data_IF_293527196441
#
_entry.id   IF_293527196441
#
_cell.length_a   1.000
_cell.length_b   1.000
_cell.length_c   1.000
_cell.angle_alpha   90.00
_cell.angle_beta   90.00
_cell.angle_gamma   90.00
#
_symmetry.space_group_name_H-M   'P 1'
#
loop_
_entity.id
_entity.type
_entity.pdbx_description
1 polymer ?
#
# COMPACT_ATOMS: atom_id res chain seq x y z
N UNK A 1 15.79 20.40 10.81
CA UNK A 1 16.79 19.39 11.36
C UNK A 1 16.08 18.64 12.30
N UNK A 2 14.80 18.88 12.42
CA UNK A 2 13.89 17.69 13.49
C UNK A 2 13.10 17.06 12.52
N UNK A 3 12.89 17.27 11.37
CA UNK A 3 11.81 16.63 10.67
C UNK A 3 13.02 14.64 10.02
N UNK A 4 14.39 15.26 9.79
CA UNK A 4 15.01 13.75 9.84
C UNK A 4 15.04 12.61 10.83
N UNK A 5 14.85 13.20 11.80
CA UNK A 5 14.64 12.27 13.47
C UNK A 5 13.75 11.52 13.34
N UNK A 6 12.43 12.08 12.94
CA UNK A 6 11.07 11.49 13.47
C UNK A 6 10.88 10.50 12.56
N UNK A 7 11.58 10.62 11.53
CA UNK A 7 11.38 9.96 10.08
C UNK A 7 11.76 8.39 10.28
N UNK A 8 13.05 8.58 10.94
CA UNK A 8 14.04 7.18 11.48
C UNK A 8 13.82 6.21 12.72
N UNK A 9 12.41 7.07 13.52
CA UNK A 9 11.63 6.29 14.48
C UNK A 9 10.53 5.53 13.96
N UNK A 10 10.10 6.02 13.10
CA UNK A 10 8.92 5.23 12.54
C UNK A 10 9.19 3.90 11.22
N UNK A 11 10.23 4.38 10.93
CA UNK A 11 11.07 3.30 9.79
C UNK A 11 11.06 1.33 10.44
N UNK A 12 11.56 1.59 12.20
CA UNK A 12 11.86 0.33 12.71
C UNK A 12 10.85 -0.62 12.39
N UNK A 13 9.59 -0.53 12.24
CA UNK A 13 8.75 -1.61 11.30
C UNK A 13 9.15 -2.49 10.27
N UNK A 14 9.43 -1.64 9.06
CA UNK A 14 10.15 -2.53 7.82
C UNK A 14 11.52 -3.37 8.07
N UNK A 15 12.48 -2.86 8.90
CA UNK A 15 13.22 -4.17 9.09
C UNK A 15 13.42 -5.18 10.16
N UNK A 16 12.18 -4.88 10.79
CA UNK A 16 12.12 -6.23 12.02
C UNK A 16 11.63 -7.18 11.56
N UNK A 17 10.47 -7.34 10.70
CA UNK A 17 9.99 -8.29 9.32
C UNK A 17 10.91 -8.96 9.01
N UNK A 18 12.21 -8.14 8.47
CA UNK A 18 12.87 -8.86 7.27
C UNK A 18 14.00 -10.20 8.38
N UNK A 19 14.23 -9.51 9.47
CA UNK A 19 15.59 -10.52 10.32
C UNK A 19 14.73 -11.51 11.19
N UNK A 20 13.56 -11.63 10.86
CA UNK A 20 13.05 -12.86 11.59
C UNK A 20 12.49 -14.25 10.80
N UNK A 21 13.01 -13.81 9.33
CA UNK A 21 12.85 -15.27 8.11
C UNK A 21 14.36 -15.80 7.83
N UNK A 22 15.09 -15.84 8.61
CA UNK A 22 16.35 -16.40 8.35
C UNK A 22 17.03 -17.50 9.07
N UNK A 23 15.95 -18.39 9.56
CA UNK A 23 15.96 -19.50 10.58
C UNK A 23 15.13 -20.91 10.01
N UNK A 24 14.85 -20.68 8.50
CA UNK A 24 14.55 -21.83 7.90
C UNK A 24 14.94 -21.82 6.16
N UNK A 25 16.38 -22.15 6.11
CA UNK A 25 16.74 -22.42 5.12
C UNK A 25 16.64 -23.91 4.75
N UNK A 26 15.66 -24.54 3.73
CA UNK A 26 14.82 -25.71 2.76
C UNK A 26 16.32 -26.03 2.50
N UNK A 27 17.35 -27.08 2.70
CA UNK A 27 18.19 -27.46 1.60
C UNK A 27 17.91 -27.26 0.10
N UNK A 28 18.84 -26.69 -0.73
CA UNK A 28 18.94 -26.36 -1.79
C UNK A 28 18.23 -27.72 -3.07
N UNK A 29 17.61 -28.89 -2.71
CA UNK A 29 16.74 -29.64 -3.41
C UNK A 29 15.34 -29.30 -3.90
N UNK A 30 14.81 -28.50 -3.51
CA UNK A 30 13.74 -27.93 -3.58
C UNK A 30 13.43 -26.51 -4.57
N UNK A 31 14.30 -26.43 -5.55
CA UNK A 31 14.78 -25.66 -6.33
C UNK A 31 14.68 -26.69 -7.75
N UNK A 32 14.57 -27.62 -7.68
CA UNK A 32 14.51 -28.48 -9.20
C UNK A 32 12.97 -28.54 -9.16
N UNK A 33 12.80 -27.47 -10.29
CA UNK A 33 11.64 -28.10 -11.66
C UNK A 33 10.13 -27.74 -10.78
N UNK A 34 9.69 -26.38 -11.20
CA UNK A 34 8.25 -26.08 -11.13
C UNK A 34 7.97 -25.90 -12.67
N UNK A 35 8.26 -27.03 -13.05
CA UNK A 35 7.37 -27.41 -14.95
C UNK A 35 5.86 -27.18 -14.39
N UNK A 36 5.26 -25.84 -15.79
CA UNK A 36 3.68 -25.29 -15.59
C UNK A 36 4.05 -24.53 -14.38
N UNK A 37 4.07 -23.54 -15.09
CA UNK A 37 3.32 -22.16 -14.45
C UNK A 37 2.04 -21.50 -14.46
N UNK A 38 1.19 -22.16 -13.43
CA UNK A 38 0.34 -21.03 -12.83
C UNK A 38 0.57 -20.83 -11.47
N UNK A 39 0.37 -19.76 -10.96
CA UNK A 39 0.75 -19.42 -9.79
C UNK A 39 -0.30 -19.51 -9.08
N UNK A 40 -1.00 -20.22 -7.61
CA UNK A 40 -2.32 -19.79 -7.30
C UNK A 40 -3.06 -19.23 -7.38
N UNK A 41 -4.44 -18.70 -7.92
CA UNK A 41 -5.36 -17.79 -7.45
C UNK A 41 -4.94 -16.74 -6.52
N UNK A 42 -4.60 -16.95 -5.24
CA UNK A 42 -4.69 -16.40 -3.94
C UNK A 42 -3.65 -15.42 -4.03
N UNK A 43 -2.61 -15.97 -4.96
CA UNK A 43 -1.29 -15.47 -5.13
C UNK A 43 -0.59 -14.24 -6.10
N UNK A 44 -1.74 -14.37 -6.98
CA UNK A 44 -1.92 -13.16 -8.19
C UNK A 44 -2.61 -12.30 -7.63
N UNK A 45 -4.10 -12.89 -7.04
CA UNK A 45 -4.49 -11.80 -5.89
C UNK A 45 -3.39 -10.72 -5.24
N UNK A 46 -2.86 -11.32 -4.15
CA UNK A 46 -2.12 -10.68 -3.26
C UNK A 46 -1.20 -9.61 -4.14
N UNK A 47 -0.31 -10.17 -5.13
CA UNK A 47 0.62 -9.68 -5.82
C UNK A 47 0.17 -8.48 -6.28
N UNK A 48 -1.24 -8.46 -6.95
CA UNK A 48 -1.66 -7.13 -7.85
C UNK A 48 -1.95 -6.24 -6.66
N UNK A 49 -2.55 -6.86 -5.67
CA UNK A 49 -2.93 -5.44 -4.60
C UNK A 49 -1.52 -4.83 -3.90
N UNK A 50 -0.39 -5.76 -3.76
CA UNK A 50 0.70 -5.30 -3.04
C UNK A 50 1.30 -4.16 -4.14
N UNK A 51 1.09 -4.74 -5.39
CA UNK A 51 1.75 -3.94 -6.62
C UNK A 51 1.29 -2.25 -6.55
N UNK A 52 -0.31 -2.49 -6.43
CA UNK A 52 -0.73 -1.00 -6.49
C UNK A 52 -0.51 -0.60 -5.38
N UNK A 53 -0.74 -0.95 -3.67
CA UNK A 53 -0.28 -0.51 -2.98
C UNK A 53 1.24 0.30 -3.17
N UNK A 54 1.82 -0.32 -3.26
CA UNK A 54 3.70 -0.02 -3.80
C UNK A 54 3.50 0.99 -4.42
N UNK A 55 2.98 1.14 -5.51
CA UNK A 55 3.28 2.30 -6.68
C UNK A 55 2.49 3.58 -6.38
N UNK A 56 1.40 3.42 -5.61
CA UNK A 56 0.58 4.53 -4.76
C UNK A 56 1.48 4.98 -3.57
N UNK A 57 2.04 4.75 -2.77
CA UNK A 57 2.68 4.91 -1.78
C UNK A 57 4.26 5.51 -2.38
N UNK A 58 4.66 5.49 -3.34
CA UNK A 58 5.90 5.15 -3.64
C UNK A 58 5.72 6.39 -4.36
N UNK A 59 4.53 6.84 -5.40
CA UNK A 59 3.95 8.48 -5.75
C UNK A 59 3.81 9.10 -4.38
N UNK A 60 3.19 8.48 -3.56
CA UNK A 60 2.36 9.61 -2.60
C UNK A 60 3.64 10.03 -1.95
N UNK A 61 4.64 9.49 -1.54
CA UNK A 61 6.09 9.69 -0.74
C UNK A 61 6.45 10.93 -1.23
N UNK A 62 6.64 11.20 -2.46
CA UNK A 62 7.42 12.28 -3.16
C UNK A 62 6.46 13.56 -3.50
N UNK A 63 5.13 13.48 -3.17
CA UNK A 63 4.25 14.41 -2.72
C UNK A 63 4.64 15.96 -2.20
N UNK A 64 5.38 15.85 -0.96
CA UNK A 64 5.52 16.28 -0.10
C UNK A 64 7.23 17.14 -0.55
N UNK A 65 7.86 16.30 -1.74
CA UNK A 65 9.60 17.16 -2.21
C UNK A 65 9.06 17.75 -3.61
N UNK A 66 7.82 17.89 -4.25
CA UNK A 66 7.31 18.41 -5.40
C UNK A 66 8.16 19.75 -5.67
N UNK A 67 7.75 20.48 -4.67
CA UNK A 67 8.08 22.14 -4.11
C UNK A 67 10.23 22.04 -4.76
N UNK A 68 10.27 21.28 -3.59
CA UNK A 68 12.19 21.53 -3.75
C UNK A 68 12.73 20.63 -5.38
N UNK A 69 11.97 19.86 -6.09
CA UNK A 69 12.53 18.85 -6.98
C UNK A 69 11.71 19.86 -7.91
N UNK A 70 11.14 20.94 -7.92
CA UNK A 70 10.68 22.09 -9.20
C UNK A 70 12.10 23.21 -8.78
N UNK A 71 12.30 23.53 -7.75
CA UNK A 71 13.18 24.38 -7.44
C UNK A 71 14.46 24.50 -7.85
N UNK A 72 15.03 22.82 -7.98
CA UNK A 72 16.66 22.35 -8.16
C UNK A 72 16.49 21.71 -9.08
N UNK A 73 15.50 21.52 -9.61
CA UNK A 73 15.27 21.78 -11.38
C UNK A 73 15.26 19.89 -11.77
N UNK A 74 15.02 19.09 -10.50
CA UNK A 74 15.14 17.49 -10.56
C UNK A 74 13.51 17.31 -11.04
N UNK A 75 13.77 15.99 -12.40
CA UNK A 75 12.74 15.96 -13.35
C UNK A 75 11.91 14.63 -12.53
N UNK A 76 11.39 14.56 -11.30
CA UNK A 76 10.14 13.32 -10.81
C UNK A 76 9.41 13.67 -11.68
N UNK A 77 8.75 12.57 -11.45
CA UNK A 77 7.05 11.95 -12.13
C UNK A 77 6.27 12.92 -11.25
N UNK A 78 6.63 12.78 -9.80
CA UNK A 78 5.22 13.41 -9.00
C UNK A 78 5.75 15.25 -9.52
N UNK A 79 7.13 16.00 -9.91
CA UNK A 79 6.80 16.78 -9.80
C UNK A 79 6.85 17.54 -11.57
N UNK A 80 6.51 16.66 -12.73
CA UNK A 80 6.38 16.40 -13.90
C UNK A 80 4.46 17.06 -13.78
N UNK A 81 3.77 15.94 -13.14
CA UNK A 81 2.44 15.77 -13.16
C UNK A 81 1.97 17.22 -11.82
N UNK A 82 2.67 17.43 -10.96
CA UNK A 82 1.77 18.19 -10.03
C UNK A 82 1.54 17.84 -8.95
N UNK A 83 1.81 18.99 -7.87
CA UNK A 83 0.95 17.97 -6.34
C UNK A 83 -0.49 17.55 -6.68
N UNK A 84 -1.27 18.95 -7.09
CA UNK A 84 -2.69 17.98 -7.24
C UNK A 84 -3.12 16.32 -8.06
N UNK A 85 -3.09 16.65 -8.74
CA UNK A 85 -2.83 15.10 -9.81
C UNK A 85 -2.20 14.15 -9.29
N UNK A 86 -0.71 14.41 -8.48
CA UNK A 86 -0.30 13.53 -8.09
C UNK A 86 -0.94 12.70 -6.87
N UNK A 87 -1.55 13.37 -6.15
CA UNK A 87 -2.31 12.87 -5.13
C UNK A 87 -3.33 12.53 -5.35
N UNK A 88 -4.33 12.63 -6.38
CA UNK A 88 -5.40 11.91 -6.69
C UNK A 88 -4.90 10.50 -7.25
N UNK A 89 -3.68 10.93 -8.49
CA UNK A 89 -3.23 9.80 -8.90
C UNK A 89 -3.06 8.46 -7.97
N UNK A 90 -2.45 8.80 -6.56
CA UNK A 90 -1.43 8.00 -5.53
C UNK A 90 -3.09 7.43 -4.89
N UNK A 91 -4.10 7.87 -4.40
CA UNK A 91 -5.16 7.85 -3.72
C UNK A 91 -6.09 7.10 -4.63
N UNK A 92 -6.26 6.97 -5.70
CA UNK A 92 -7.02 6.49 -6.92
C UNK A 92 -6.04 4.58 -6.81
N UNK A 93 -4.94 4.56 -6.91
CA UNK A 93 -4.30 3.57 -6.86
C UNK A 93 -4.30 2.79 -6.12
N UNK A 94 -4.17 3.56 -3.97
CA UNK A 94 -4.66 2.44 -3.26
C UNK A 94 -6.28 2.24 -3.00
N UNK A 95 -6.99 2.85 -3.33
CA UNK A 95 -8.71 2.86 -3.65
C UNK A 95 -8.47 1.28 -4.90
N UNK A 96 -7.79 1.37 -5.75
CA UNK A 96 -7.43 0.23 -6.78
C UNK A 96 -7.18 -0.98 -6.03
N UNK A 97 -6.39 -0.81 -5.25
CA UNK A 97 -5.76 -2.19 -4.24
C UNK A 97 -7.30 -2.51 -3.40
N UNK A 98 -7.90 -1.48 -2.53
CA UNK A 98 -8.60 -1.67 -2.42
C UNK A 98 -10.08 -2.77 -2.72
N UNK A 99 -9.99 -2.33 -3.63
CA UNK A 99 -11.24 -2.80 -4.78
C UNK A 99 -11.11 -3.89 -5.41
N UNK A 100 -9.70 -4.76 -5.23
CA UNK A 100 -9.42 -5.93 -5.89
C UNK A 100 -9.41 -6.45 -4.87
N UNK A 101 -8.72 -6.22 -3.45
CA UNK A 101 -8.66 -7.34 -2.01
C UNK A 101 -10.01 -7.53 -2.16
N UNK A 102 -11.93 -6.70 -2.05
CA UNK A 102 -12.96 -6.57 -2.29
C UNK A 102 -13.35 -7.67 -3.26
N UNK A 103 -12.75 -7.83 -4.61
CA UNK A 103 -13.46 -8.68 -5.62
C UNK A 103 -12.56 -10.57 -5.15
N UNK A 104 -11.39 -9.42 -4.82
CA UNK A 104 -10.74 -11.24 -3.89
C UNK A 104 -11.47 -11.99 -2.95
N UNK A 105 -11.78 -11.10 -2.05
CA UNK A 105 -12.89 -11.55 -1.31
C UNK A 105 -14.00 -12.43 -1.41
N UNK A 106 -14.44 -11.51 -2.43
CA UNK A 106 -16.31 -11.86 -2.95
C UNK A 106 -15.91 -13.24 -3.66
N UNK A 107 -14.80 -13.13 -4.59
CA UNK A 107 -14.40 -14.83 -5.56
C UNK A 107 -14.36 -15.35 -4.71
N UNK A 108 -13.27 -15.02 -3.18
CA UNK A 108 -12.84 -16.56 -2.43
C UNK A 108 -13.86 -17.68 -2.37
N UNK A 109 -13.59 -18.67 -1.70
CA UNK A 109 -14.25 -20.45 -1.95
C UNK A 109 -14.34 -20.04 -0.22
N UNK A 110 -14.44 -19.16 0.73
CA UNK A 110 -14.24 -19.13 1.99
C UNK A 110 -16.15 -19.04 2.66
N UNK A 111 -16.19 -19.51 3.78
CA UNK A 111 -17.36 -19.34 4.16
C UNK A 111 -18.18 -17.90 3.94
N UNK A 112 -19.87 -18.17 3.61
CA UNK A 112 -20.10 -16.43 3.55
C UNK A 112 -20.09 -16.04 4.30
N UNK A 113 -19.90 -16.18 6.07
CA UNK A 113 -19.56 -15.53 6.90
C UNK A 113 -18.13 -14.19 6.74
N UNK A 114 -16.73 -15.10 6.46
CA UNK A 114 -15.82 -14.56 6.16
C UNK A 114 -15.92 -13.42 4.77
N UNK A 115 -16.80 -13.94 3.59
CA UNK A 115 -16.65 -13.16 2.87
C UNK A 115 -17.75 -11.85 3.25
N UNK A 116 -18.99 -12.15 3.35
CA UNK A 116 -19.42 -10.49 4.07
C UNK A 116 -18.40 -9.92 5.54
N UNK A 117 -17.65 -10.50 6.03
CA UNK A 117 -17.12 -9.59 7.33
C UNK A 117 -15.69 -9.03 5.96
N UNK A 118 -15.27 -9.61 5.45
CA UNK A 118 -13.71 -9.45 4.36
C UNK A 118 -14.58 -7.99 3.47
N UNK A 119 -15.44 -8.65 2.76
CA UNK A 119 -16.03 -7.34 1.98
C UNK A 119 -16.12 -6.14 2.38
N UNK A 120 -17.10 -6.07 3.54
CA UNK A 120 -17.73 -5.11 4.81
C UNK A 120 -16.29 -4.35 4.94
N UNK A 121 -15.00 -4.83 5.62
CA UNK A 121 -13.99 -4.42 5.91
C UNK A 121 -13.11 -3.98 5.24
N UNK A 122 -13.18 -3.98 3.93
CA UNK A 122 -12.27 -3.39 2.66
C UNK A 122 -13.79 -2.21 1.85
N UNK A 123 -14.90 -2.27 2.19
CA UNK A 123 -15.87 -1.23 1.55
C UNK A 123 -15.41 -0.06 2.85
N UNK A 124 -15.71 -0.55 3.85
CA UNK A 124 -15.59 0.25 4.79
C UNK A 124 -14.17 1.33 4.91
N UNK A 125 -13.05 0.78 4.87
CA UNK A 125 -11.70 1.08 4.24
C UNK A 125 -11.79 2.21 3.11
N UNK A 126 -11.79 1.38 2.11
CA UNK A 126 -12.02 2.35 1.19
C UNK A 126 -13.17 3.87 1.17
N UNK A 127 -14.36 3.56 1.92
CA UNK A 127 -14.92 4.63 2.55
C UNK A 127 -14.38 5.88 3.38
N UNK A 128 -13.46 5.46 4.44
CA UNK A 128 -12.38 6.10 5.21
C UNK A 128 -11.61 7.00 4.42
N UNK A 129 -10.83 6.11 3.80
CA UNK A 129 -9.87 6.09 2.94
C UNK A 129 -10.50 7.82 2.03
N UNK A 130 -11.28 7.82 0.85
CA UNK A 130 -12.13 8.73 0.29
C UNK A 130 -12.56 9.92 1.18
N UNK A 131 -13.46 9.86 2.29
CA UNK A 131 -13.49 10.51 3.02
C UNK A 131 -12.63 11.42 3.66
N UNK A 132 -11.25 10.47 4.43
CA UNK A 132 -9.98 11.74 4.37
C UNK A 132 -9.20 11.73 3.09
N UNK A 133 -9.24 11.56 2.27
CA UNK A 133 -8.68 12.07 1.38
C UNK A 133 -8.84 13.67 1.02
N UNK A 134 -10.53 13.79 0.73
CA UNK A 134 -11.28 14.79 0.10
C UNK A 134 -10.97 16.13 1.39
N UNK A 135 -10.33 15.61 2.45
CA UNK A 135 -10.27 16.74 3.88
C UNK A 135 -8.72 17.20 4.30
N UNK A 136 -7.97 16.54 3.50
CA UNK A 136 -6.46 16.99 2.86
C UNK A 136 -6.43 18.46 2.43
N UNK A 137 -5.88 19.25 3.30
CA UNK A 137 -5.45 20.48 2.56
C UNK A 137 -4.04 19.82 2.03
N UNK A 138 -4.20 20.58 0.27
CA UNK A 138 -2.74 20.19 -0.20
C UNK A 138 -1.68 21.39 -0.10
N UNK A 139 -2.36 22.64 0.44
CA UNK A 139 -1.41 23.68 0.54
C UNK A 139 -0.40 23.35 2.02
N UNK A 140 -0.84 22.57 3.05
CA UNK A 140 -0.02 22.28 4.47
C UNK A 140 0.55 20.94 4.21
N UNK A 141 1.56 21.10 4.28
CA UNK A 141 2.82 19.74 4.09
C UNK A 141 2.62 19.45 5.54
N UNK A 142 2.50 19.56 6.39
CA UNK A 142 2.08 19.38 7.33
C UNK A 142 0.46 18.32 7.71
N UNK A 143 -0.71 18.90 6.59
CA UNK A 143 -1.71 17.83 6.16
C UNK A 143 -1.28 16.74 5.42
N UNK A 144 -0.38 16.97 4.43
CA UNK A 144 -0.24 16.22 3.84
C UNK A 144 1.03 14.63 4.49
N UNK A 145 1.93 15.08 5.16
CA UNK A 145 2.32 14.04 5.92
C UNK A 145 1.40 13.66 7.09
N UNK A 146 0.85 14.61 7.66
CA UNK A 146 -0.65 13.52 8.48
C UNK A 146 -1.35 12.50 7.59
N UNK A 147 -1.84 13.19 6.54
CA UNK A 147 -2.48 11.61 6.11
C UNK A 147 -1.27 10.78 5.28
N UNK A 148 -0.49 10.57 5.27
CA UNK A 148 0.63 9.70 4.80
C UNK A 148 0.84 8.97 5.93
N UNK A 149 0.83 9.15 7.15
CA UNK A 149 0.82 8.72 8.52
C UNK A 149 -0.46 8.10 8.46
N UNK A 150 -1.22 8.94 8.20
CA UNK A 150 -2.95 7.74 8.02
C UNK A 150 -2.78 6.69 7.26
N UNK A 151 -2.20 6.56 5.99
CA UNK A 151 -2.20 6.10 4.81
C UNK A 151 -1.61 4.89 5.43
N UNK A 152 -0.40 4.98 5.90
CA UNK A 152 0.30 3.87 6.34
C UNK A 152 -0.44 3.13 7.28
N UNK A 153 -1.04 3.66 8.47
CA UNK A 153 -2.00 2.83 9.44
C UNK A 153 -2.76 1.83 9.09
N UNK A 154 -3.52 2.74 8.11
CA UNK A 154 -4.45 1.75 6.91
C UNK A 154 -3.83 0.94 6.40
N UNK A 155 -3.39 0.52 5.52
CA UNK A 155 -2.57 -0.35 5.04
C UNK A 155 -2.23 -1.43 6.00
N UNK A 156 -1.72 -1.03 7.30
CA UNK A 156 -1.32 -2.22 8.24
C UNK A 156 -2.74 -3.06 8.69
N UNK A 157 -3.59 -2.02 8.91
CA UNK A 157 -5.17 -2.82 8.94
C UNK A 157 -5.61 -3.78 7.65
N UNK A 158 -5.26 -3.46 6.38
CA UNK A 158 -5.44 -4.05 5.24
C UNK A 158 -4.78 -5.66 4.77
N UNK A 159 -3.23 -5.56 5.87
CA UNK A 159 -2.24 -6.81 5.84
C UNK A 159 -2.83 -7.66 7.06
N UNK A 160 -3.58 -7.24 7.79
CA UNK A 160 -4.21 -8.02 8.81
C UNK A 160 -5.19 -8.51 7.83
N UNK A 161 -6.56 -8.10 7.19
CA UNK A 161 -7.20 -9.05 6.27
C UNK A 161 -7.12 -9.99 4.99
N UNK A 162 -5.40 -9.57 4.63
CA UNK A 162 -5.14 -10.06 3.53
C UNK A 162 -5.44 -11.75 3.67
N UNK A 163 -4.63 -12.56 4.81
CA UNK A 163 -4.85 -13.42 4.70
C UNK A 163 -6.48 -14.65 4.85
N UNK A 164 -7.41 -13.71 4.76
CA UNK A 164 -8.80 -14.07 4.56
C UNK A 164 -9.27 -14.38 3.46
N UNK A 165 -8.47 -13.72 2.66
CA UNK A 165 -8.78 -14.11 1.04
C UNK A 165 -7.98 -15.33 0.75
N UNK A 166 -9.04 -16.37 0.48
CA UNK A 166 -8.14 -18.02 -0.29
C UNK A 166 -9.04 -18.08 -1.02
#
# INVERSE_FOLDING_TARGET
MEEKLIAHDYVPSCYLGICISNRVIPSLADICVQETGFFPRPLIFVVVIISFYFVGMTLYKDIPDIEGDKTFGINSIAARIGLKPAFWISISLIEMAVGVALLAGATSSSCLWIKIVTGLGHIVLASIIWYKAKSVDLKSNASIFAFYVFLWKLIGVEHFLLPFIR
#
